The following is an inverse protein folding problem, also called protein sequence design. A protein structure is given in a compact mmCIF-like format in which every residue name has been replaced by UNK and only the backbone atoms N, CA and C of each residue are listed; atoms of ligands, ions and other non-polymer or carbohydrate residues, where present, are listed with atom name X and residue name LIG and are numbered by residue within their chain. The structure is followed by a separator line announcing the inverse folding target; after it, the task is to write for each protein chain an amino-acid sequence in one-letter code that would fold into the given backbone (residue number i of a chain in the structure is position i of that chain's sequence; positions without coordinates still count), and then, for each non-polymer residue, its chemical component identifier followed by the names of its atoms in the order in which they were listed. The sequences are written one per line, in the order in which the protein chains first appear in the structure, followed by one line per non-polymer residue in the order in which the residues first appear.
data_IF_630831897033
#
_entry.id   IF_630831897033
#
_cell.length_a   1.000
_cell.length_b   1.000
_cell.length_c   1.000
_cell.angle_alpha   90.00
_cell.angle_beta   90.00
_cell.angle_gamma   90.00
#
_symmetry.space_group_name_H-M   'P 1'
#
loop_
_entity.id
_entity.type
_entity.pdbx_description
1 polymer ?
#
# COMPACT_ATOMS: atom_id res chain seq x y z
N UNK A 1 -19.30 -24.07 8.55
CA UNK A 1 -17.77 -23.27 8.67
C UNK A 1 -17.84 -22.06 7.71
N UNK A 2 -17.49 -20.74 8.56
CA UNK A 2 -17.12 -19.65 7.80
C UNK A 2 -15.81 -19.86 7.26
N UNK A 3 -15.12 -19.78 6.40
CA UNK A 3 -13.71 -19.29 6.14
C UNK A 3 -13.45 -17.83 5.70
N UNK A 4 -12.88 -17.43 7.13
CA UNK A 4 -12.66 -16.13 7.27
C UNK A 4 -11.60 -16.26 5.97
N UNK A 5 -11.65 -16.30 4.37
CA UNK A 5 -10.88 -15.73 3.49
C UNK A 5 -10.28 -14.27 4.18
N UNK A 6 -9.70 -14.29 4.67
CA UNK A 6 -8.49 -12.77 4.46
C UNK A 6 -8.38 -12.57 3.03
N UNK A 7 -9.62 -11.72 2.52
CA UNK A 7 -8.71 -11.19 1.04
C UNK A 7 -7.74 -10.15 1.39
N UNK A 8 -6.49 -11.02 0.36
CA UNK A 8 -5.37 -10.43 0.38
C UNK A 8 -5.78 -9.40 -0.81
N UNK A 9 -5.45 -8.52 -0.42
CA UNK A 9 -5.49 -7.33 -1.26
C UNK A 9 -5.15 -7.47 -2.86
N UNK A 10 -5.85 -7.54 -3.73
CA UNK A 10 -5.05 -7.91 -5.35
C UNK A 10 -3.92 -6.46 -5.30
N UNK A 11 -3.26 -6.76 -6.63
CA UNK A 11 -2.42 -5.53 -7.06
C UNK A 11 -3.26 -4.89 -7.46
N UNK A 12 -4.24 -5.33 -8.61
CA UNK A 12 -5.57 -4.00 -8.98
C UNK A 12 -5.76 -3.29 -7.90
N UNK A 13 -6.05 -3.19 -7.06
CA UNK A 13 -6.90 -2.58 -5.92
C UNK A 13 -5.50 -1.91 -5.29
N UNK A 14 -4.36 -2.52 -4.99
CA UNK A 14 -3.15 -1.45 -4.49
C UNK A 14 -2.72 -0.43 -5.40
N UNK A 15 -3.04 -0.92 -6.79
CA UNK A 15 -2.69 0.17 -7.87
C UNK A 15 -3.97 1.29 -7.77
N UNK A 16 -5.58 1.15 -7.52
CA UNK A 16 -6.45 2.21 -7.80
C UNK A 16 -6.12 3.04 -6.71
N UNK A 17 -5.88 1.88 -5.24
CA UNK A 17 -5.57 2.86 -4.13
C UNK A 17 -4.18 4.41 -4.39
N UNK A 18 -3.12 3.42 -4.72
CA UNK A 18 -2.07 4.47 -5.03
C UNK A 18 -2.56 5.78 -5.94
N UNK A 19 -2.82 4.98 -6.67
CA UNK A 19 -4.01 6.62 -8.55
C UNK A 19 -4.60 7.54 -7.31
N UNK A 20 -5.46 7.33 -6.40
CA UNK A 20 -6.31 7.58 -5.46
C UNK A 20 -5.78 8.71 -4.77
N UNK A 21 -4.78 8.26 -4.00
CA UNK A 21 -3.90 8.77 -3.18
C UNK A 21 -2.69 10.17 -3.92
N UNK A 22 -2.69 9.69 -5.70
CA UNK A 22 -1.43 10.95 -6.01
C UNK A 22 -2.50 12.10 -6.29
N UNK A 23 -3.78 11.88 -6.87
CA UNK A 23 -4.86 12.47 -7.13
C UNK A 23 -5.49 13.55 -6.21
N UNK A 24 -4.82 12.95 -4.85
CA UNK A 24 -5.08 13.83 -3.54
C UNK A 24 -4.15 14.62 -3.32
N UNK A 25 -2.57 14.27 -4.00
CA UNK A 25 -1.50 15.35 -3.58
C UNK A 25 -0.77 14.50 -2.84
N UNK A 26 -1.35 13.14 -2.16
CA UNK A 26 -0.47 12.43 -1.37
C UNK A 26 0.73 12.47 -1.83
N UNK A 27 2.42 12.23 -1.06
CA UNK A 27 3.58 11.94 -1.65
C UNK A 27 3.50 10.32 -1.76
N UNK A 28 4.20 10.08 -2.78
CA UNK A 28 4.20 8.80 -2.81
C UNK A 28 4.91 7.69 -1.49
N UNK A 29 5.62 8.53 -0.56
CA UNK A 29 5.92 7.97 0.64
C UNK A 29 4.65 7.70 1.66
N UNK A 30 4.12 8.40 1.56
CA UNK A 30 2.89 8.83 2.47
C UNK A 30 1.48 7.66 1.99
N UNK A 31 1.36 7.44 0.83
CA UNK A 31 0.43 6.90 -0.20
C UNK A 31 0.81 5.39 0.00
N UNK A 32 2.40 4.87 0.37
CA UNK A 32 3.21 3.40 0.65
C UNK A 32 2.86 3.20 1.73
N UNK A 33 3.36 4.22 2.73
CA UNK A 33 3.09 4.21 4.22
C UNK A 33 1.50 3.87 4.23
N UNK A 34 0.43 4.49 4.06
CA UNK A 34 -0.54 3.67 4.46
C UNK A 34 -1.46 2.32 3.81
N UNK A 35 -0.53 2.48 2.76
CA UNK A 35 -1.05 0.71 1.70
C UNK A 35 -0.38 -0.22 3.09
N UNK A 36 1.09 -0.09 3.28
CA UNK A 36 1.41 -1.40 4.58
C UNK A 36 0.88 -1.10 5.72
N UNK A 37 0.26 0.15 6.22
CA UNK A 37 -0.54 0.29 7.48
C UNK A 37 -1.78 -0.48 7.24
N UNK A 38 -2.57 -0.83 6.08
CA UNK A 38 -3.80 -1.36 5.90
C UNK A 38 -3.60 -2.90 5.01
N UNK A 39 -2.52 -3.06 5.05
CA UNK A 39 -1.94 -4.84 4.46
C UNK A 39 -1.87 -5.64 5.93
N UNK A 40 -1.10 -4.45 7.18
CA UNK A 40 -0.91 -5.20 8.39
C UNK A 40 0.56 -5.58 8.16
N UNK A 41 1.41 -5.36 7.20
CA UNK A 41 2.87 -5.66 6.92
C UNK A 41 4.06 -5.09 7.38
N UNK A 42 5.21 -5.22 7.17
CA UNK A 42 6.43 -4.54 7.62
C UNK A 42 6.45 -3.02 6.52
N UNK A 43 6.54 -1.68 6.32
CA UNK A 43 7.06 -0.78 5.76
C UNK A 43 8.65 -1.17 5.61
N UNK A 44 8.98 -1.59 4.24
CA UNK A 44 10.29 -1.98 3.71
C UNK A 44 11.19 -0.73 3.66
N UNK A 45 12.06 -0.61 4.67
CA UNK A 45 12.93 0.29 4.91
C UNK A 45 13.40 0.99 3.04
N UNK A 46 12.80 1.99 3.08
CA UNK A 46 13.40 2.84 1.64
C UNK A 46 14.62 2.16 1.25
N UNK A 47 15.57 1.85 0.87
CA UNK A 47 16.53 1.59 0.38
C UNK A 47 16.76 3.21 -0.51
N UNK A 48 17.29 4.07 0.42
CA UNK A 48 17.93 4.78 -0.68
C UNK A 48 18.79 4.28 -1.93
N UNK A 49 18.44 4.45 -3.18
CA UNK A 49 19.01 3.92 -3.94
C UNK A 49 20.28 5.40 -4.24
N UNK A 50 21.58 4.62 -3.34
CA UNK A 50 22.18 5.83 -2.99
C UNK A 50 23.38 5.81 -4.46
N UNK A 51 22.93 7.11 -5.15
CA UNK A 51 23.55 8.30 -6.13
C UNK A 51 23.36 7.45 -7.30
#
# INVERSE_FOLDING_TARGET
MFVYKMEAMTTEEMQRFLNREAEKGSSEYEALKALVEILEIEFPKLKRKAK
#
